data_IF_993393793195
#
_entry.id   IF_993393793195
#
_cell.length_a   1.000
_cell.length_b   1.000
_cell.length_c   1.000
_cell.angle_alpha   90.00
_cell.angle_beta   90.00
_cell.angle_gamma   90.00
#
_symmetry.space_group_name_H-M   'P 1'
#
loop_
_entity.id
_entity.type
_entity.pdbx_description
1 polymer ?
#
# COMPACT_ATOMS: atom_id res chain seq x y z
N UNK A 1 -24.17 23.83 7.72
CA UNK A 1 -22.33 24.45 7.66
C UNK A 1 -21.79 23.48 9.07
N UNK A 2 -20.80 22.48 8.29
CA UNK A 2 -20.35 21.35 9.49
C UNK A 2 -19.35 22.33 9.40
N UNK A 3 -18.75 22.42 11.06
CA UNK A 3 -17.44 22.75 11.16
C UNK A 3 -16.07 22.26 10.35
N UNK A 4 -14.80 22.85 9.81
CA UNK A 4 -13.80 22.65 9.40
C UNK A 4 -13.25 21.86 10.52
N UNK A 5 -12.57 20.54 9.77
CA UNK A 5 -11.95 19.84 10.80
C UNK A 5 -10.97 20.24 10.85
N UNK A 6 -10.02 19.69 12.34
CA UNK A 6 -8.57 20.23 12.37
C UNK A 6 -7.52 19.36 11.89
N UNK A 7 -6.82 19.37 10.67
CA UNK A 7 -6.40 18.82 9.79
C UNK A 7 -4.82 19.34 9.91
N UNK A 8 -4.13 18.46 10.25
CA UNK A 8 -2.81 18.63 11.00
C UNK A 8 -1.82 17.61 10.17
N UNK A 9 -0.65 18.22 10.18
CA UNK A 9 0.62 17.28 9.28
C UNK A 9 1.73 17.55 10.17
N UNK A 10 2.88 16.53 9.46
CA UNK A 10 4.17 16.66 10.03
C UNK A 10 4.71 16.50 8.39
N UNK A 11 5.24 17.22 8.25
CA UNK A 11 6.23 17.01 6.97
C UNK A 11 8.02 16.93 7.14
N UNK A 12 8.82 15.85 6.58
CA UNK A 12 9.74 15.65 6.29
C UNK A 12 10.87 15.91 4.84
N UNK A 13 9.77 16.42 4.03
CA UNK A 13 10.63 17.02 2.85
C UNK A 13 10.45 18.92 2.57
N UNK A 14 11.22 19.57 2.23
CA UNK A 14 11.37 20.60 1.96
C UNK A 14 10.67 21.25 1.04
N UNK A 15 9.58 20.74 0.41
CA UNK A 15 8.73 20.88 -0.61
C UNK A 15 7.40 20.86 -0.31
N UNK A 16 7.40 20.14 0.87
CA UNK A 16 5.63 20.15 1.66
C UNK A 16 5.17 21.44 2.46
N UNK A 17 6.18 21.90 2.51
CA UNK A 17 6.10 22.83 3.65
C UNK A 17 5.63 24.58 2.94
N UNK A 18 5.96 24.17 1.85
CA UNK A 18 5.63 25.23 0.73
C UNK A 18 4.27 24.85 -0.10
N UNK A 19 3.95 23.99 -0.25
CA UNK A 19 2.14 23.15 -0.89
C UNK A 19 1.53 23.32 0.36
N UNK A 20 0.99 22.35 1.37
CA UNK A 20 0.47 22.45 2.73
C UNK A 20 0.24 23.89 2.99
N UNK A 21 0.78 24.98 3.42
CA UNK A 21 0.20 26.48 4.30
C UNK A 21 -0.55 26.45 2.03
N UNK A 22 -0.11 26.95 1.39
CA UNK A 22 -0.88 27.50 0.19
C UNK A 22 -2.18 26.88 0.00
N UNK A 23 -2.34 24.90 0.04
CA UNK A 23 -3.15 24.48 0.15
C UNK A 23 -4.60 24.75 1.32
N UNK A 24 -3.95 24.54 2.52
CA UNK A 24 -4.37 25.08 3.47
C UNK A 24 -5.35 26.68 3.60
N UNK A 25 -4.27 27.29 2.97
CA UNK A 25 -5.14 28.88 3.12
C UNK A 25 -5.99 29.16 1.82
N UNK A 26 -5.87 28.61 0.41
CA UNK A 26 -6.87 28.41 -0.63
C UNK A 26 -8.36 27.82 -0.28
N UNK A 27 -8.13 26.68 0.58
CA UNK A 27 -9.39 25.88 1.11
C UNK A 27 -10.11 25.86 2.09
N UNK A 28 -9.26 26.47 2.64
CA UNK A 28 -9.46 26.63 4.37
C UNK A 28 -9.67 26.14 5.17
N UNK A 29 -8.62 25.24 5.03
CA UNK A 29 -8.73 23.69 5.90
C UNK A 29 -7.29 24.53 6.74
N UNK A 30 -7.69 23.81 8.39
CA UNK A 30 -6.55 24.07 9.38
C UNK A 30 -5.48 22.89 9.32
N UNK A 31 -4.65 23.33 9.28
CA UNK A 31 -3.32 22.55 8.96
C UNK A 31 -2.15 22.86 9.94
N UNK A 32 -1.98 22.41 10.87
CA UNK A 32 -0.57 22.66 11.64
C UNK A 32 0.68 21.73 11.13
N UNK A 33 1.51 22.50 10.54
CA UNK A 33 2.96 21.80 10.23
C UNK A 33 3.49 21.40 11.95
N UNK A 34 3.90 20.85 12.33
CA UNK A 34 4.19 20.28 13.62
C UNK A 34 5.76 20.06 13.17
N UNK A 35 6.63 20.06 11.65
CA UNK A 35 8.14 20.01 11.53
C UNK A 35 8.29 21.56 10.44
N UNK A 36 8.17 22.54 11.00
CA UNK A 36 8.05 23.70 9.99
C UNK A 36 9.50 23.89 9.85
N UNK A 37 10.41 23.20 10.14
CA UNK A 37 12.20 23.48 9.72
C UNK A 37 12.87 22.66 8.75
N UNK A 38 13.28 23.54 7.66
CA UNK A 38 13.43 22.33 6.49
C UNK A 38 15.44 22.23 7.02
N UNK A 39 15.78 20.91 7.29
CA UNK A 39 16.66 20.52 7.75
C UNK A 39 17.38 19.46 6.62
N UNK A 40 18.53 19.85 5.96
CA UNK A 40 18.82 18.74 4.95
C UNK A 40 19.65 17.95 5.30
N UNK A 41 19.75 17.89 6.67
CA UNK A 41 20.53 16.60 7.45
C UNK A 41 19.33 15.64 8.50
N UNK A 42 18.29 16.28 8.10
CA UNK A 42 17.16 15.25 8.32
C UNK A 42 17.52 14.91 9.93
N UNK A 43 17.88 15.63 10.81
CA UNK A 43 18.03 15.12 12.34
C UNK A 43 16.81 14.97 13.07
N UNK A 44 15.92 15.79 12.70
CA UNK A 44 14.52 15.60 13.64
C UNK A 44 13.74 14.34 13.06
N UNK A 45 14.37 13.49 12.58
CA UNK A 45 14.09 12.20 12.24
C UNK A 45 14.56 10.92 13.34
N UNK A 46 13.44 10.61 13.67
CA UNK A 46 13.87 9.24 14.31
C UNK A 46 14.70 8.09 13.84
N UNK A 47 15.58 7.57 14.44
CA UNK A 47 16.33 7.01 13.70
C UNK A 47 15.69 5.11 13.83
N UNK A 48 15.38 4.98 12.33
CA UNK A 48 14.65 3.42 12.02
C UNK A 48 15.11 2.31 13.04
N UNK A 49 14.65 0.76 12.92
CA UNK A 49 14.75 -0.38 13.70
C UNK A 49 16.35 -0.79 13.55
N UNK A 50 16.74 -0.14 12.11
CA UNK A 50 18.27 -0.59 11.91
C UNK A 50 19.27 0.87 11.96
N UNK A 51 19.25 1.79 13.29
CA UNK A 51 19.59 2.84 13.54
C UNK A 51 20.04 3.85 12.48
N UNK A 52 19.32 3.71 11.57
CA UNK A 52 19.71 4.89 9.99
C UNK A 52 18.49 5.41 10.19
N UNK A 53 18.73 6.86 10.07
CA UNK A 53 17.22 7.04 8.89
C UNK A 53 17.03 6.65 7.76
N UNK A 54 16.02 6.69 7.64
CA UNK A 54 14.79 6.26 6.90
C UNK A 54 13.71 7.36 6.97
N UNK A 55 12.92 7.87 5.51
CA UNK A 55 11.99 8.70 5.17
C UNK A 55 11.10 7.55 4.43
N UNK A 56 10.43 7.20 5.49
CA UNK A 56 9.83 5.81 5.12
C UNK A 56 8.49 5.82 6.32
N UNK A 57 7.62 6.86 5.00
CA UNK A 57 6.06 7.51 6.29
C UNK A 57 5.69 5.73 6.48
N UNK A 58 5.80 4.70 5.76
CA UNK A 58 4.92 3.29 6.48
C UNK A 58 6.12 3.00 8.00
N UNK A 59 6.87 3.64 8.21
CA UNK A 59 7.92 3.02 9.37
C UNK A 59 7.05 3.91 10.87
N UNK A 60 6.83 3.02 11.84
CA UNK A 60 6.31 3.16 13.02
C UNK A 60 7.42 4.28 13.68
N UNK A 61 8.77 3.34 13.48
CA UNK A 61 9.79 4.28 13.93
C UNK A 61 9.85 5.84 13.18
N UNK A 62 10.15 5.69 11.74
CA UNK A 62 10.01 6.71 11.09
C UNK A 62 9.08 8.04 11.83
N UNK A 63 7.53 7.32 11.67
CA UNK A 63 6.27 8.29 11.81
C UNK A 63 6.63 8.36 13.63
N UNK A 64 7.34 8.09 14.46
CA UNK A 64 6.96 8.05 15.81
C UNK A 64 7.01 9.35 16.73
N UNK A 65 7.19 10.35 16.37
CA UNK A 65 6.96 11.35 16.31
C UNK A 65 5.62 11.94 16.47
N UNK A 66 5.07 12.01 15.14
CA UNK A 66 3.76 12.33 14.37
C UNK A 66 2.55 11.04 15.14
N UNK A 67 3.25 9.91 15.29
CA UNK A 67 2.43 9.06 16.36
C UNK A 67 2.18 9.48 17.28
N UNK A 68 2.81 10.05 18.50
CA UNK A 68 2.99 10.38 19.70
C UNK A 68 1.81 11.78 19.65
N UNK A 69 1.50 12.14 18.25
CA UNK A 69 0.62 13.28 18.55
C UNK A 69 -1.30 12.75 18.15
N UNK A 70 -1.14 11.61 18.43
CA UNK A 70 -2.45 11.07 17.41
C UNK A 70 -3.25 11.65 18.23
N UNK A 71 -3.74 12.08 19.18
CA UNK A 71 -4.52 12.24 19.96
C UNK A 71 -4.87 13.82 20.15
N UNK A 72 -3.94 14.49 19.40
CA UNK A 72 -4.21 16.25 19.56
C UNK A 72 -5.16 16.77 18.25
N UNK A 73 -4.90 16.00 16.94
CA UNK A 73 -5.25 15.76 16.11
C UNK A 73 -6.82 14.80 15.38
N UNK A 74 -7.60 15.61 14.22
CA UNK A 74 -8.53 14.19 13.77
C UNK A 74 -7.95 13.13 12.84
N UNK A 75 -7.04 13.30 12.25
CA UNK A 75 -5.68 13.39 11.21
C UNK A 75 -4.65 13.87 10.98
N UNK A 76 -3.69 12.83 11.32
CA UNK A 76 -2.46 13.24 10.86
C UNK A 76 -1.26 12.48 9.61
N UNK A 77 -0.77 13.44 9.12
CA UNK A 77 -0.40 12.26 7.70
C UNK A 77 1.09 13.09 7.64
N UNK A 78 2.04 12.01 6.77
CA UNK A 78 3.08 12.46 6.21
C UNK A 78 4.02 12.24 5.33
N UNK A 79 4.37 12.76 4.12
CA UNK A 79 5.03 12.16 3.08
C UNK A 79 6.81 12.04 3.10
N UNK A 80 7.03 11.43 2.41
CA UNK A 80 8.57 11.01 2.24
C UNK A 80 8.99 11.89 1.36
N UNK A 81 10.50 12.35 0.90
CA UNK A 81 11.16 13.16 0.27
C UNK A 81 10.64 13.61 -0.63
N UNK A 82 10.16 12.99 -1.65
CA UNK A 82 9.25 13.30 -2.70
C UNK A 82 7.93 13.23 -2.84
N UNK A 83 7.45 13.16 -1.78
CA UNK A 83 6.17 13.54 -1.88
C UNK A 83 5.39 12.19 -2.23
N UNK A 84 5.75 11.46 -3.30
CA UNK A 84 5.36 10.29 -3.80
C UNK A 84 4.33 9.19 -3.15
N UNK A 85 4.78 9.45 -1.40
CA UNK A 85 4.40 8.37 -0.78
C UNK A 85 3.61 9.03 0.81
N UNK A 86 2.75 8.49 1.28
CA UNK A 86 1.61 8.85 2.19
C UNK A 86 1.90 8.03 3.41
N UNK A 87 2.09 8.59 4.42
CA UNK A 87 1.56 7.91 6.14
C UNK A 87 0.53 8.76 7.14
N UNK A 88 -0.60 7.70 6.64
CA UNK A 88 -1.80 8.29 7.60
C UNK A 88 -2.08 7.86 9.21
N UNK A 89 -1.65 8.90 9.71
CA UNK A 89 -1.96 8.57 11.72
C UNK A 89 -3.45 8.94 11.93
N UNK A 90 -3.89 8.00 12.53
CA UNK A 90 -5.34 8.11 13.10
C UNK A 90 -5.51 7.85 14.30
N UNK A 91 -6.20 8.99 15.17
CA UNK A 91 -6.42 8.75 16.90
C UNK A 91 -7.12 7.36 17.26
N UNK A 92 -7.63 6.42 16.18
CA UNK A 92 -7.99 5.67 16.24
C UNK A 92 -6.72 3.74 16.23
N UNK A 93 -6.29 4.24 15.75
CA UNK A 93 -5.12 3.09 15.11
C UNK A 93 -3.86 3.68 15.36
N UNK A 94 -3.57 4.99 15.70
CA UNK A 94 -2.09 5.52 15.07
C UNK A 94 -1.82 5.56 13.71
N UNK A 95 -0.71 5.35 13.17
CA UNK A 95 -0.04 4.86 11.73
C UNK A 95 -0.68 3.81 11.47
N UNK A 96 -1.63 3.98 10.31
CA UNK A 96 -2.02 3.16 9.37
C UNK A 96 -1.24 2.16 8.98
N UNK A 97 -1.37 1.04 8.03
CA UNK A 97 -0.96 0.24 7.61
C UNK A 97 -1.02 0.83 6.29
N UNK A 98 0.01 0.78 5.44
CA UNK A 98 -0.81 1.14 3.98
C UNK A 98 -1.66 0.35 2.81
N UNK A 99 -1.45 -0.82 3.00
CA UNK A 99 -2.58 -1.76 2.28
C UNK A 99 -3.70 -1.45 3.11
N UNK A 100 -3.65 -1.60 4.27
CA UNK A 100 -5.18 -0.93 4.79
C UNK A 100 -6.07 0.64 4.50
N UNK A 101 -4.91 1.49 4.27
CA UNK A 101 -5.53 2.85 3.80
C UNK A 101 -5.62 2.61 2.28
N UNK A 102 -5.63 1.91 1.57
CA UNK A 102 -5.49 1.96 0.04
C UNK A 102 -6.90 1.21 -0.17
N UNK A 103 -7.06 0.28 0.65
CA UNK A 103 -8.64 -0.82 0.80
C UNK A 103 -9.54 0.58 1.23
N UNK A 104 -9.69 0.99 2.13
CA UNK A 104 -10.24 2.32 2.70
C UNK A 104 -10.12 3.12 1.72
N UNK A 105 -9.45 3.61 0.70
CA UNK A 105 -9.32 5.13 -0.23
C UNK A 105 -10.00 4.64 -1.53
N UNK A 106 -10.07 2.88 -1.78
CA UNK A 106 -10.67 2.68 -2.99
C UNK A 106 -12.20 2.46 -2.82
N UNK A 107 -12.63 2.08 -1.54
CA UNK A 107 -14.04 1.89 -1.00
C UNK A 107 -14.60 3.17 -1.03
N UNK A 108 -14.07 3.95 -0.19
CA UNK A 108 -14.81 5.71 0.23
C UNK A 108 -14.86 6.28 -1.80
N UNK A 109 -13.35 6.16 -2.54
CA UNK A 109 -13.77 7.16 -3.56
C UNK A 109 -14.79 6.49 -4.59
N UNK A 110 -14.85 5.20 -4.90
CA UNK A 110 -16.02 4.20 -6.10
C UNK A 110 -17.39 4.66 -5.31
N UNK A 111 -17.17 4.71 -3.90
CA UNK A 111 -18.71 4.93 -3.48
C UNK A 111 -19.05 6.60 -3.71
N UNK A 112 -17.62 7.40 -3.75
CA UNK A 112 -18.18 9.08 -3.81
C UNK A 112 -17.72 9.66 -4.52
N UNK A 113 -17.37 8.87 -6.16
CA UNK A 113 -17.28 9.79 -7.54
C UNK A 113 -18.00 9.05 -8.24
N UNK A 114 -19.21 9.74 -8.41
CA UNK A 114 -20.56 9.26 -9.39
C UNK A 114 -20.25 9.72 -10.17
N UNK A 115 -19.51 10.55 -11.13
CA UNK A 115 -19.08 10.86 -12.47
C UNK A 115 -17.82 10.15 -13.26
N UNK A 116 -17.05 8.94 -12.33
CA UNK A 116 -16.20 8.14 -13.07
C UNK A 116 -17.11 7.18 -13.68
N UNK A 117 -16.25 6.53 -14.77
CA UNK A 117 -16.90 5.83 -15.59
C UNK A 117 -17.21 4.18 -14.86
N UNK A 118 -18.12 3.66 -15.34
CA UNK A 118 -19.06 2.34 -14.74
C UNK A 118 -18.04 1.64 -14.57
N UNK A 119 -17.25 1.17 -15.59
CA UNK A 119 -16.20 0.60 -16.14
C UNK A 119 -14.69 0.76 -15.43
N UNK A 120 -14.16 2.05 -14.81
CA UNK A 120 -13.20 2.48 -14.21
C UNK A 120 -12.88 1.08 -13.41
N UNK A 121 -11.67 0.79 -13.40
CA UNK A 121 -11.20 -0.39 -13.07
C UNK A 121 -10.41 0.03 -11.45
N UNK A 122 -9.87 -0.99 -10.86
CA UNK A 122 -9.01 -0.62 -9.59
C UNK A 122 -7.54 -1.04 -9.80
N UNK A 123 -6.56 -0.72 -9.79
CA UNK A 123 -4.97 -0.57 -10.21
C UNK A 123 -4.79 -1.28 -8.66
N UNK A 124 -4.19 -2.45 -8.99
CA UNK A 124 -3.02 -2.66 -7.69
C UNK A 124 -1.87 -3.50 -8.11
N UNK A 125 -0.74 -3.59 -6.76
CA UNK A 125 0.12 -4.20 -7.46
C UNK A 125 0.21 -5.96 -6.87
N UNK A 126 0.86 -6.92 -6.99
CA UNK A 126 0.64 -8.29 -6.88
C UNK A 126 1.24 -8.71 -5.38
N UNK A 127 1.94 -7.62 -5.20
CA UNK A 127 2.58 -7.47 -3.26
C UNK A 127 1.05 -6.80 -2.34
N UNK A 128 0.24 -5.96 -2.96
CA UNK A 128 -0.48 -5.01 -2.16
C UNK A 128 -1.70 -6.81 -1.39
N UNK A 129 -2.27 -6.01 -0.60
CA UNK A 129 -3.08 -7.06 0.09
C UNK A 129 -4.48 -7.66 -0.53
N UNK A 130 -4.71 -8.35 -0.50
CA UNK A 130 -5.99 -9.17 -1.50
C UNK A 130 -7.39 -8.78 -0.43
N UNK A 131 -7.26 -8.10 0.63
CA UNK A 131 -8.51 -7.23 1.48
C UNK A 131 -9.18 -6.05 0.24
N UNK A 132 -7.74 -5.57 -1.16
CA UNK A 132 -8.34 -4.30 -2.31
C UNK A 132 -9.50 -5.78 -3.40
N UNK A 133 -8.84 -7.11 -3.45
CA UNK A 133 -10.02 -7.78 -4.10
C UNK A 133 -10.93 -8.01 -3.67
N UNK A 134 -11.35 -7.78 -2.80
CA UNK A 134 -12.65 -8.39 -1.66
C UNK A 134 -13.45 -7.29 -1.61
N UNK A 135 -12.55 -5.92 -1.89
CA UNK A 135 -13.26 -4.58 -2.07
C UNK A 135 -13.67 -4.34 -3.48
N UNK A 136 -12.89 -4.62 -4.55
CA UNK A 136 -13.21 -4.45 -5.66
C UNK A 136 -14.32 -5.85 -6.23
N UNK A 137 -14.69 -6.88 -5.71
CA UNK A 137 -15.65 -7.67 -5.82
C UNK A 137 -16.72 -6.80 -5.35
N UNK A 138 -17.31 -6.32 -3.95
CA UNK A 138 -18.24 -5.50 -3.22
C UNK A 138 -18.30 -4.63 -4.44
N UNK A 139 -17.55 -3.83 -4.54
CA UNK A 139 -17.90 -2.69 -5.58
C UNK A 139 -18.26 -3.27 -7.10
N UNK A 140 -18.28 -4.57 -7.42
CA UNK A 140 -18.02 -5.02 -8.95
C UNK A 140 -17.76 -4.29 -9.85
N UNK A 141 -16.16 -4.15 -9.49
CA UNK A 141 -15.59 -3.21 -10.36
C UNK A 141 -14.26 -4.23 -10.90
N UNK A 142 -13.55 -4.05 -11.83
CA UNK A 142 -12.58 -4.62 -12.65
C UNK A 142 -11.32 -4.12 -11.60
N UNK A 143 -10.65 -5.43 -11.25
CA UNK A 143 -9.45 -5.64 -10.60
C UNK A 143 -8.13 -5.57 -11.50
N UNK A 144 -7.39 -4.66 -11.67
CA UNK A 144 -5.92 -5.14 -12.41
C UNK A 144 -4.69 -4.94 -11.92
N UNK A 145 -4.27 -5.86 -11.38
CA UNK A 145 -3.34 -6.84 -10.72
C UNK A 145 -2.09 -6.58 -11.62
N UNK A 146 -1.17 -6.44 -10.87
CA UNK A 146 -0.13 -5.81 -12.26
C UNK A 146 1.31 -6.00 -11.48
N UNK A 147 2.58 -6.33 -11.54
CA UNK A 147 3.62 -6.32 -10.96
C UNK A 147 4.18 -5.02 -10.52
N UNK A 148 4.86 -5.32 -9.63
CA UNK A 148 5.32 -3.55 -8.49
C UNK A 148 6.22 -2.87 -9.71
N UNK A 149 5.89 -1.72 -9.48
CA UNK A 149 6.39 -0.64 -10.02
C UNK A 149 5.04 0.68 -10.56
N UNK A 150 4.46 1.49 -10.51
CA UNK A 150 3.30 2.19 -10.44
C UNK A 150 3.46 2.64 -11.61
N UNK A 151 4.59 2.45 -12.73
CA UNK A 151 4.52 2.84 -14.35
C UNK A 151 3.77 2.18 -15.10
N UNK A 152 2.86 0.84 -14.13
CA UNK A 152 1.84 0.17 -14.75
C UNK A 152 0.19 0.55 -15.09
N UNK A 153 0.62 1.33 -14.01
CA UNK A 153 -0.73 2.22 -13.81
C UNK A 153 -0.89 3.57 -15.25
N UNK A 154 0.11 4.06 -15.41
CA UNK A 154 0.34 4.97 -16.43
C UNK A 154 -1.06 5.44 -17.26
N UNK A 155 -0.63 4.00 -18.31
CA UNK A 155 -1.82 4.08 -19.50
C UNK A 155 -3.68 3.99 -18.82
N UNK A 156 -3.36 3.10 -18.07
CA UNK A 156 -4.97 2.79 -17.28
C UNK A 156 -5.72 4.26 -16.87
N UNK A 157 -4.33 5.23 -16.38
CA UNK A 157 -5.35 6.49 -15.59
C UNK A 157 -5.47 7.59 -16.32
N UNK A 158 -4.20 7.35 -17.47
CA UNK A 158 -4.42 8.36 -18.28
C UNK A 158 -5.67 8.24 -19.56
N UNK A 159 -5.87 7.24 -19.58
CA UNK A 159 -7.18 6.96 -20.47
C UNK A 159 -8.51 6.39 -19.91
N UNK A 160 -8.56 6.95 -18.63
CA UNK A 160 -9.31 6.92 -16.99
C UNK A 160 -10.13 5.52 -17.30
N UNK A 161 -9.46 4.53 -17.87
CA UNK A 161 -9.89 2.93 -17.42
C UNK A 161 -9.75 2.75 -16.30
N UNK A 162 -8.41 3.26 -15.44
CA UNK A 162 -8.60 2.62 -14.17
C UNK A 162 -8.86 4.41 -12.92
N UNK A 163 -9.84 4.00 -12.00
CA UNK A 163 -9.73 5.31 -11.33
C UNK A 163 -9.07 5.39 -10.03
N UNK A 164 -8.33 4.16 -9.94
CA UNK A 164 -7.08 4.40 -8.86
C UNK A 164 -5.78 3.15 -9.14
N UNK A 165 -4.86 3.65 -8.84
CA UNK A 165 -3.88 2.67 -8.64
C UNK A 165 -2.98 2.92 -7.52
N UNK A 166 -2.39 2.01 -7.27
CA UNK A 166 -1.42 1.82 -5.93
C UNK A 166 -1.32 0.81 -5.40
N UNK A 167 0.43 0.56 -5.05
CA UNK A 167 1.20 -0.05 -4.39
C UNK A 167 1.39 -0.14 -2.93
N UNK A 168 1.52 -1.15 -2.27
CA UNK A 168 1.83 -1.45 -0.71
C UNK A 168 2.85 -0.76 -0.10
N UNK A 169 3.59 -0.13 -0.95
CA UNK A 169 4.74 1.24 -0.12
C UNK A 169 3.92 2.47 0.00
N UNK A 170 2.62 2.53 -0.36
CA UNK A 170 2.24 3.68 0.18
C UNK A 170 2.32 4.64 -0.88
N UNK A 171 2.31 4.60 -1.94
CA UNK A 171 2.49 5.15 -3.33
C UNK A 171 1.12 5.04 -3.84
N UNK A 172 0.20 5.85 -4.34
CA UNK A 172 -1.29 5.80 -4.91
C UNK A 172 -1.01 7.08 -5.97
N UNK A 173 -2.00 6.96 -6.84
CA UNK A 173 -3.06 8.19 -7.11
C UNK A 173 -4.04 7.83 -7.50
N UNK A 174 -5.26 8.55 -8.06
CA UNK A 174 -6.49 8.38 -8.34
C UNK A 174 -6.97 9.51 -9.22
N UNK A 175 -8.11 9.28 -10.02
CA UNK A 175 -8.61 10.57 -10.84
C UNK A 175 -9.60 11.90 -10.16
N UNK A 176 -9.47 12.78 -10.86
CA UNK A 176 -10.26 14.04 -10.19
C UNK A 176 -11.67 13.56 -10.41
N UNK A 177 -12.80 14.23 -9.40
CA UNK A 177 -14.10 14.39 -9.24
C UNK A 177 -14.84 14.12 -10.10
N UNK A 178 -14.20 14.81 -11.76
CA UNK A 178 -14.90 14.72 -12.98
C UNK A 178 -14.19 13.43 -13.64
N UNK A 179 -13.55 12.75 -13.45
CA UNK A 179 -13.50 11.74 -13.93
C UNK A 179 -11.95 11.37 -14.98
N UNK A 180 -11.44 12.81 -14.88
CA UNK A 180 -10.44 13.14 -15.50
C UNK A 180 -9.09 12.60 -14.74
N UNK A 181 -7.90 12.75 -15.46
CA UNK A 181 -6.62 12.30 -14.98
C UNK A 181 -6.04 13.63 -13.79
N UNK A 182 -5.68 13.01 -13.28
CA UNK A 182 -5.22 13.88 -11.72
C UNK A 182 -3.49 13.79 -12.45
N UNK A 183 -3.01 12.66 -12.12
CA UNK A 183 -1.71 12.86 -12.52
C UNK A 183 -1.53 10.87 -12.64
N UNK A 184 -0.20 11.06 -13.57
CA UNK A 184 0.11 9.52 -13.68
C UNK A 184 1.18 9.02 -12.85
N UNK A 185 1.54 9.92 -12.37
CA UNK A 185 2.52 9.67 -10.98
C UNK A 185 2.01 9.33 -9.60
N UNK A 186 2.47 8.51 -8.67
CA UNK A 186 1.90 8.75 -7.17
C UNK A 186 2.08 9.87 -6.48
N UNK A 187 0.97 10.28 -5.86
CA UNK A 187 1.33 11.48 -5.01
C UNK A 187 0.27 11.21 -3.98
N UNK A 188 1.43 11.94 -2.85
CA UNK A 188 0.96 11.32 -1.29
C UNK A 188 -0.01 12.49 -0.68
N UNK A 189 0.34 13.94 -1.18
CA UNK A 189 -0.39 14.69 -0.81
C UNK A 189 -1.92 14.73 -1.02
N UNK A 190 -2.22 13.82 -2.42
CA UNK A 190 -3.87 13.93 -2.07
C UNK A 190 -4.74 12.62 -1.73
N UNK A 191 -3.45 11.64 -1.18
CA UNK A 191 -4.08 10.87 -0.56
C UNK A 191 -4.25 11.56 1.10
N UNK A 192 -3.36 11.97 1.35
CA UNK A 192 -3.70 12.75 2.62
C UNK A 192 -4.48 13.84 2.67
N UNK A 193 -4.74 14.57 1.62
CA UNK A 193 -6.39 15.15 2.05
C UNK A 193 -7.38 14.62 1.60
N UNK A 194 -7.41 13.12 0.86
CA UNK A 194 -8.46 12.02 0.93
C UNK A 194 -8.45 11.81 2.45
N UNK A 195 -7.52 11.48 2.90
CA UNK A 195 -7.74 11.09 4.60
C UNK A 195 -8.76 12.12 5.25
N UNK A 196 -8.34 13.49 4.91
CA UNK A 196 -9.52 14.76 5.49
C UNK A 196 -10.68 14.47 5.17
N UNK A 197 -10.79 14.55 3.66
CA UNK A 197 -12.33 14.48 3.13
C UNK A 197 -13.08 13.22 3.61
N UNK A 198 -12.56 11.99 3.85
CA UNK A 198 -13.06 11.03 4.77
C UNK A 198 -13.55 11.19 5.75
N UNK A 199 -12.67 11.69 7.01
CA UNK A 199 -13.04 12.31 8.01
C UNK A 199 -14.39 13.55 7.84
N UNK A 200 -14.16 14.51 7.50
CA UNK A 200 -15.29 15.33 7.28
C UNK A 200 -17.05 15.09 6.40
N UNK A 201 -16.88 14.14 5.40
CA UNK A 201 -17.99 13.48 4.93
C UNK A 201 -18.67 12.66 6.24
N UNK A 202 -17.68 11.63 6.52
CA UNK A 202 -18.39 10.36 7.22
C UNK A 202 -18.31 10.92 9.00
N UNK A 203 -17.95 12.10 9.88
CA UNK A 203 -17.55 11.54 10.78
C UNK A 203 -16.38 10.54 11.01
N UNK A 204 -16.22 9.79 10.36
CA UNK A 204 -15.07 8.92 11.14
C UNK A 204 -13.68 9.13 10.28
N UNK A 205 -12.68 8.70 11.58
CA UNK A 205 -11.59 8.27 10.96
C UNK A 205 -11.09 7.12 9.99
N UNK A 206 -10.39 7.50 8.55
CA UNK A 206 -9.93 6.05 8.04
C UNK A 206 -9.75 4.59 8.69
N UNK A 207 -9.13 4.76 9.83
CA UNK A 207 -9.09 3.15 10.93
C UNK A 207 -10.33 2.95 10.85
N UNK A 208 -11.30 3.68 11.93
CA UNK A 208 -12.80 3.20 12.20
C UNK A 208 -13.21 2.80 10.33
N UNK A 209 -13.28 3.00 9.01
CA UNK A 209 -14.02 3.38 8.10
C UNK A 209 -13.33 1.96 7.88
N UNK A 210 -12.13 1.81 8.00
CA UNK A 210 -11.23 0.04 7.75
C UNK A 210 -11.69 -0.74 8.73
N UNK A 211 -11.98 -0.91 9.94
CA UNK A 211 -13.03 -1.36 10.77
C UNK A 211 -14.10 -1.90 10.42
N UNK A 212 -14.97 -0.99 9.75
CA UNK A 212 -16.50 -0.74 8.97
C UNK A 212 -16.37 -2.32 7.90
N UNK A 213 -14.92 -1.95 6.77
CA UNK A 213 -14.75 -2.90 5.96
C UNK A 213 -14.15 -4.26 6.11
N UNK A 214 -13.65 -4.50 7.63
CA UNK A 214 -12.94 -5.59 7.80
C UNK A 214 -13.65 -6.44 8.65
N UNK A 215 -15.20 -5.83 8.96
CA UNK A 215 -15.99 -6.74 9.88
C UNK A 215 -16.91 -7.43 8.53
N UNK A 216 -17.07 -6.52 7.48
CA UNK A 216 -17.87 -7.43 6.43
C UNK A 216 -17.01 -8.47 5.65
N UNK A 217 -15.83 -7.87 4.95
CA UNK A 217 -14.62 -8.96 4.37
C UNK A 217 -13.41 -9.52 4.80
N UNK A 218 -13.51 -9.48 6.10
CA UNK A 218 -12.04 -10.27 7.06
C UNK A 218 -11.17 -9.27 7.23
N UNK A 219 -10.57 -9.39 8.39
CA UNK A 219 -9.14 -8.97 8.64
C UNK A 219 -8.22 -9.63 7.95
N UNK A 220 -7.49 -9.35 6.88
CA UNK A 220 -6.15 -9.46 6.44
C UNK A 220 -4.97 -9.34 7.62
N UNK A 221 -4.00 -10.19 8.10
CA UNK A 221 -2.50 -9.90 8.53
C UNK A 221 -1.76 -10.25 7.33
N UNK A 222 -0.82 -9.53 7.04
CA UNK A 222 0.21 -9.10 5.80
C UNK A 222 1.52 -8.54 6.71
N UNK A 223 2.17 -9.56 6.03
CA UNK A 223 3.56 -8.97 6.54
C UNK A 223 4.91 -9.50 5.41
N UNK A 224 6.19 -8.71 5.23
CA UNK A 224 7.27 -8.94 4.54
C UNK A 224 8.10 -9.30 5.48
N UNK A 225 8.92 -10.37 4.14
CA UNK A 225 10.07 -11.01 5.00
C UNK A 225 11.04 -11.19 4.39
N UNK A 226 12.86 -10.27 4.73
CA UNK A 226 13.94 -10.27 3.75
C UNK A 226 14.62 -11.29 3.67
N UNK A 227 14.67 -12.23 2.80
CA UNK A 227 16.03 -13.05 3.03
C UNK A 227 17.06 -12.93 2.65
N UNK A 228 18.22 -13.82 3.08
CA UNK A 228 19.43 -13.47 2.21
C UNK A 228 19.83 -14.29 0.84
N UNK A 229 20.19 -13.64 0.02
CA UNK A 229 20.11 -14.95 -1.16
C UNK A 229 21.33 -13.93 -2.42
N UNK A 230 21.84 -14.85 -3.19
CA UNK A 230 23.10 -14.73 -3.75
C UNK A 230 22.43 -14.18 -5.46
N UNK A 231 22.96 -13.41 -6.24
CA UNK A 231 23.09 -13.02 -6.82
C UNK A 231 22.56 -14.37 -8.26
N UNK A 232 23.09 -15.41 -8.05
CA UNK A 232 22.66 -16.25 -8.79
C UNK A 232 21.24 -16.87 -8.21
N UNK A 233 20.96 -16.99 -7.49
CA UNK A 233 19.95 -17.62 -6.63
C UNK A 233 18.66 -16.39 -6.75
N UNK A 234 19.30 -15.24 -6.51
CA UNK A 234 17.98 -14.08 -7.66
C UNK A 234 17.44 -14.36 -8.64
N UNK A 235 18.96 -14.69 -9.69
CA UNK A 235 18.28 -15.29 -11.05
C UNK A 235 17.52 -15.96 -11.12
N UNK A 236 17.61 -17.22 -10.36
CA UNK A 236 16.83 -18.33 -10.92
C UNK A 236 15.88 -18.06 -10.17
N UNK A 237 15.21 -17.27 -8.91
CA UNK A 237 14.21 -17.16 -8.24
C UNK A 237 12.93 -16.27 -9.61
N UNK A 238 14.26 -15.16 -10.34
CA UNK A 238 13.62 -14.44 -11.01
C UNK A 238 12.90 -14.77 -12.64
N UNK A 239 12.97 -16.11 -12.40
CA UNK A 239 13.00 -17.00 -13.94
C UNK A 239 12.27 -17.97 -13.38
N UNK A 240 11.84 -18.76 -12.42
CA UNK A 240 10.97 -19.40 -11.92
C UNK A 240 9.63 -19.70 -12.77
N UNK A 241 9.23 -20.74 -13.31
CA UNK A 241 8.27 -21.47 -13.62
C UNK A 241 7.23 -21.86 -12.75
N UNK A 242 5.80 -22.00 -12.43
CA UNK A 242 5.27 -22.89 -11.40
C UNK A 242 5.44 -24.09 -11.29
N UNK A 243 6.08 -24.78 -12.91
CA UNK A 243 6.16 -26.20 -13.02
C UNK A 243 7.31 -26.62 -12.13
N UNK A 244 8.44 -25.47 -12.00
CA UNK A 244 9.19 -26.54 -10.49
C UNK A 244 8.82 -26.36 -9.15
N UNK A 245 7.59 -25.63 -8.58
CA UNK A 245 6.82 -25.74 -7.83
C UNK A 245 5.76 -26.40 -7.39
N UNK A 246 6.58 -27.61 -7.07
CA UNK A 246 5.56 -28.99 -6.74
C UNK A 246 4.59 -28.71 -5.55
N UNK A 247 3.75 -28.37 -5.29
CA UNK A 247 2.49 -27.72 -4.34
C UNK A 247 1.29 -27.96 -4.48
N UNK A 248 0.18 -28.85 -4.07
CA UNK A 248 -1.01 -28.77 -4.32
C UNK A 248 -2.05 -28.03 -3.20
N UNK A 249 -0.96 -27.87 -1.65
CA UNK A 249 -1.73 -26.80 -0.85
C UNK A 249 -0.46 -26.09 -0.37
N UNK A 250 -0.86 -24.73 0.41
CA UNK A 250 -0.43 -24.01 0.97
C UNK A 250 -0.74 -23.42 2.66
N UNK A 251 -0.16 -23.88 4.12
CA UNK A 251 -0.45 -23.65 4.94
C UNK A 251 -2.25 -24.37 5.31
N UNK A 252 -2.23 -25.46 4.64
CA UNK A 252 -3.52 -26.73 5.13
C UNK A 252 -4.46 -26.36 3.90
N UNK A 253 -4.60 -25.08 3.14
CA UNK A 253 -5.46 -24.87 2.16
C UNK A 253 -5.08 -25.15 0.50
N UNK A 254 -5.93 -25.19 0.50
CA UNK A 254 -6.21 -25.93 -1.66
C UNK A 254 -5.83 -24.95 -2.17
N UNK A 255 -4.03 -24.69 -3.14
CA UNK A 255 -3.59 -23.76 -4.23
C UNK A 255 -4.23 -23.67 -4.88
N UNK A 256 -5.22 -21.96 -5.01
CA UNK A 256 -5.82 -22.15 -6.35
C UNK A 256 -5.06 -21.16 -7.15
N UNK A 257 -3.82 -20.66 -7.36
CA UNK A 257 -3.53 -20.17 -8.65
C UNK A 257 -1.76 -20.37 -8.27
N UNK A 258 -0.63 -20.65 -8.99
CA UNK A 258 0.53 -20.05 -8.93
C UNK A 258 1.08 -19.35 -10.35
N UNK A 259 1.25 -17.45 -9.93
CA UNK A 259 1.59 -16.82 -10.76
C UNK A 259 3.03 -16.55 -11.22
N UNK A 260 3.48 -16.37 -12.31
CA UNK A 260 4.69 -15.80 -12.86
C UNK A 260 4.66 -14.45 -13.57
N UNK A 261 3.24 -14.25 -14.21
CA UNK A 261 2.90 -13.20 -14.89
C UNK A 261 1.55 -12.50 -14.16
N UNK A 262 1.31 -11.50 -14.51
CA UNK A 262 0.37 -10.27 -13.63
C UNK A 262 -0.78 -10.55 -14.61
N UNK A 263 -1.62 -10.61 -13.64
CA UNK A 263 -3.62 -11.22 -14.42
C UNK A 263 -3.83 -10.28 -15.60
N UNK A 264 -3.37 -8.76 -14.52
CA UNK A 264 -3.87 -7.30 -15.46
C UNK A 264 -3.47 -7.04 -16.30
N UNK A 265 -2.27 -7.62 -16.72
CA UNK A 265 -1.56 -6.70 -18.07
C UNK A 265 -0.55 -8.03 -18.76
N UNK A 266 -0.49 -9.57 -18.41
CA UNK A 266 0.32 -10.13 -18.57
C UNK A 266 1.93 -10.51 -18.52
N UNK A 267 2.34 -9.31 -18.15
CA UNK A 267 3.88 -8.98 -17.77
C UNK A 267 4.43 -9.87 -16.60
N UNK A 268 5.67 -10.19 -16.88
CA UNK A 268 6.13 -11.36 -16.01
C UNK A 268 6.66 -10.20 -14.82
N UNK A 269 6.33 -11.53 -12.96
CA UNK A 269 6.30 -10.41 -12.23
C UNK A 269 8.05 -10.26 -11.55
N UNK A 270 8.33 -11.48 -12.19
CA UNK A 270 9.80 -11.56 -11.92
C UNK A 270 10.33 -11.89 -10.39
N UNK A 271 9.70 -13.16 -9.78
CA UNK A 271 9.24 -14.15 -9.31
C UNK A 271 8.03 -15.35 -9.29
N UNK A 272 7.69 -15.24 -8.03
CA UNK A 272 6.56 -16.27 -7.66
C UNK A 272 5.39 -15.92 -6.90
N UNK A 273 4.32 -16.24 -7.36
CA UNK A 273 2.86 -15.71 -6.25
C UNK A 273 2.24 -16.81 -6.51
N UNK A 274 1.98 -17.68 -5.09
CA UNK A 274 1.00 -18.83 -4.59
C UNK A 274 0.03 -17.86 -4.13
N UNK A 275 -1.18 -18.28 -4.55
CA UNK A 275 -2.77 -18.04 -4.04
C UNK A 275 -3.77 -19.17 -3.33
N UNK A 276 -4.31 -18.99 -2.35
CA UNK A 276 -4.78 -19.86 -1.93
C UNK A 276 -6.48 -18.77 -1.46
N UNK A 277 -7.29 -19.63 -0.99
CA UNK A 277 -8.44 -19.19 -0.33
C UNK A 277 -8.75 -18.03 0.71
N UNK A 278 -8.08 -18.64 1.55
CA UNK A 278 -7.43 -17.82 2.62
C UNK A 278 -6.31 -16.86 2.90
N UNK A 279 -5.54 -17.13 1.99
CA UNK A 279 -4.21 -16.28 1.84
C UNK A 279 -3.15 -16.56 0.94
N UNK A 280 -2.15 -16.25 0.47
CA UNK A 280 -0.82 -16.37 -0.56
C UNK A 280 0.22 -15.57 -0.06
N UNK A 281 1.30 -15.86 -0.89
CA UNK A 281 2.66 -15.41 -0.51
C UNK A 281 3.19 -15.31 -2.11
N UNK A 282 4.07 -14.42 -1.96
CA UNK A 282 4.95 -13.53 -3.13
C UNK A 282 6.43 -13.83 -2.50
N UNK A 283 7.10 -14.12 -4.18
CA UNK A 283 8.56 -14.43 -3.55
C UNK A 283 9.18 -13.35 -4.71
N UNK A 284 10.41 -12.60 -4.52
CA UNK A 284 10.91 -11.69 -5.72
C UNK A 284 11.96 -11.15 -5.22
N UNK A 285 13.43 -11.35 -6.04
CA UNK A 285 14.65 -10.85 -5.90
C UNK A 285 14.67 -9.24 -5.54
N UNK A 286 15.27 -9.08 -4.40
CA UNK A 286 15.47 -7.13 -4.36
C UNK A 286 16.61 -7.03 -5.84
N UNK A 287 15.79 -5.73 -6.59
CA UNK A 287 16.77 -5.05 -7.41
C UNK A 287 18.64 -4.43 -6.97
N UNK A 288 18.40 -4.09 -5.15
CA UNK A 288 19.42 -3.32 -4.83
C UNK A 288 20.09 -4.04 -3.84
N UNK A 289 19.38 -4.78 -3.47
CA UNK A 289 19.86 -5.61 -1.96
C UNK A 289 20.12 -7.18 -2.08
N UNK A 290 20.41 -7.85 -1.32
CA UNK A 290 21.60 -9.56 -1.91
C UNK A 290 19.97 -9.82 -1.14
N UNK A 291 19.32 -9.75 -0.95
CA UNK A 291 17.93 -9.94 -0.31
C UNK A 291 17.02 -10.57 -1.27
N UNK A 292 16.19 -11.73 -1.31
CA UNK A 292 15.18 -11.75 -1.38
C UNK A 292 13.31 -11.61 -0.79
N UNK A 293 12.72 -11.05 -1.50
CA UNK A 293 11.75 -10.48 -0.07
C UNK A 293 10.51 -11.16 -0.44
N UNK A 294 9.98 -11.80 0.64
CA UNK A 294 8.80 -12.90 0.79
C UNK A 294 7.36 -12.14 1.31
N UNK A 295 6.65 -11.77 0.45
CA UNK A 295 5.59 -10.89 1.29
C UNK A 295 4.19 -12.38 1.45
N UNK A 296 3.24 -12.10 2.75
CA UNK A 296 2.61 -13.11 2.75
C UNK A 296 1.69 -12.36 3.46
N UNK A 297 0.41 -12.81 3.16
CA UNK A 297 -1.10 -12.35 3.64
C UNK A 297 -1.71 -13.26 4.02
N UNK A 298 -2.60 -13.48 5.12
CA UNK A 298 -3.56 -14.56 5.77
C UNK A 298 -5.14 -13.55 6.23
N UNK A 299 -6.11 -14.41 6.00
CA UNK A 299 -7.34 -13.96 6.83
C UNK A 299 -7.86 -14.90 7.93
N UNK A 300 -6.83 -15.74 8.36
CA UNK A 300 -7.10 -16.90 9.39
C UNK A 300 -6.11 -16.37 10.54
N UNK A 301 -5.81 -15.15 10.48
CA UNK A 301 -4.71 -14.72 11.61
C UNK A 301 -2.94 -14.97 11.71
N UNK A 302 -2.45 -14.68 12.54
CA UNK A 302 -1.16 -14.53 12.40
C UNK A 302 -0.57 -15.82 12.59
N UNK A 303 -0.85 -16.58 13.35
CA UNK A 303 -0.50 -17.85 12.95
C UNK A 303 -0.63 -19.02 11.88
N UNK A 304 -1.72 -18.62 11.25
CA UNK A 304 -1.91 -19.32 9.47
C UNK A 304 -0.87 -18.27 9.08
N UNK A 305 -0.63 -16.79 9.27
CA UNK A 305 0.62 -16.17 8.19
C UNK A 305 1.69 -17.12 8.53
N UNK A 306 2.29 -17.46 9.76
CA UNK A 306 3.92 -17.51 10.02
C UNK A 306 3.73 -19.52 9.15
N UNK A 307 2.76 -19.88 9.26
CA UNK A 307 2.70 -21.19 8.50
C UNK A 307 2.97 -21.14 7.04
N UNK A 308 2.10 -20.05 6.44
CA UNK A 308 2.10 -19.87 4.67
C UNK A 308 3.93 -19.33 4.89
N UNK A 309 4.52 -17.88 5.58
CA UNK A 309 6.11 -18.00 5.80
C UNK A 309 6.87 -18.98 5.62
N UNK A 310 6.69 -19.69 6.58
CA UNK A 310 7.47 -21.20 6.85
C UNK A 310 7.56 -22.02 5.59
N UNK A 311 6.32 -22.61 5.00
CA UNK A 311 5.79 -22.93 3.78
C UNK A 311 6.22 -23.07 2.84
N UNK A 312 6.15 -21.29 2.35
CA UNK A 312 6.55 -20.41 1.51
C UNK A 312 8.50 -20.16 1.44
N UNK A 313 8.85 -19.97 2.52
CA UNK A 313 10.64 -20.49 2.55
C UNK A 313 11.16 -21.81 1.88
N UNK A 314 10.35 -22.93 2.58
CA UNK A 314 10.93 -24.01 2.13
C UNK A 314 10.43 -24.13 0.50
N UNK A 315 9.46 -24.36 0.05
CA UNK A 315 8.80 -24.13 -1.20
C UNK A 315 10.02 -23.48 -2.34
N UNK A 316 10.65 -21.91 -2.04
CA UNK A 316 11.37 -21.17 -2.62
C UNK A 316 12.80 -22.19 -2.81
N UNK A 317 13.14 -22.66 -1.66
CA UNK A 317 14.58 -23.27 -0.94
C UNK A 317 14.63 -24.46 -2.34
N UNK A 318 13.82 -25.03 -2.21
CA UNK A 318 13.63 -26.62 -2.99
C UNK A 318 13.97 -26.30 -4.20
N UNK A 319 13.08 -24.83 -4.78
CA UNK A 319 12.72 -24.55 -5.97
C UNK A 319 14.31 -24.23 -6.45
N UNK A 320 15.27 -23.13 -5.85
CA UNK A 320 16.61 -22.54 -6.17
C UNK A 320 17.50 -23.60 -5.89
N UNK A 321 17.08 -25.05 -4.92
CA UNK A 321 18.50 -25.97 -5.28
C UNK A 321 17.94 -27.16 -6.44
N UNK A 322 16.84 -26.60 -7.23
CA UNK A 322 16.37 -28.11 -8.37
C UNK A 322 17.05 -27.44 -9.21
N UNK A 323 17.15 -26.26 -9.37
CA UNK A 323 17.47 -25.20 -10.73
C UNK A 323 18.89 -24.91 -11.24
N UNK A 324 19.92 -26.10 -9.61
CA UNK A 324 21.17 -25.99 -10.42
C UNK A 324 21.70 -27.67 -11.03
#
# INVERSE_FOLDING_TARGET
>A
QKTAYEIKECDWSSDVCSSDLPIAERYGLHIDNVNPVVDPTFRFMPLDWDGKIRMDCSSPYAMANLIALKDRFDVAFGNDADNDRHGIVTRTAGLMNPNHYLAVSIAYLFANRPDWKPDAGIGKTLVSSSLIDRVAGKLKRKLVEVPVGFKWFVSGLLEDSLGFGGEESAGASFLRRDGTVWSTDKDGIIMDLLAAEMMARTGKDPAQLYQGLTKELGEPVYERIDAVATSEQKTILSKLSPAQVQATELAGDKIVAMMTTAPGNGAAIGGLKVVTGQGWFAARPSGTEDVYKLYAESFLGKEHLKRIQGEAQQLITKALASAK
#
